data_IF_174012587930
#
_entry.id   IF_174012587930
#
_cell.length_a   1.000
_cell.length_b   1.000
_cell.length_c   1.000
_cell.angle_alpha   90.00
_cell.angle_beta   90.00
_cell.angle_gamma   90.00
#
_symmetry.space_group_name_H-M   'P 1'
#
loop_
_entity.id
_entity.type
_entity.pdbx_description
1 polymer ?
#
# COMPACT_ATOMS: atom_id res chain seq x y z
N UNK A 1 -5.77 20.78 -9.88
CA UNK A 1 -4.67 20.05 -9.94
C UNK A 1 -3.35 20.39 -9.67
N UNK A 2 -3.03 19.96 -8.75
CA UNK A 2 -1.49 20.65 -8.25
C UNK A 2 0.09 20.10 -9.18
N UNK A 3 0.56 21.00 -9.67
CA UNK A 3 1.70 20.99 -10.49
C UNK A 3 2.84 21.26 -9.67
N UNK A 4 3.68 20.43 -9.43
CA UNK A 4 5.32 20.42 -9.38
C UNK A 4 6.23 20.13 -9.97
N UNK A 5 7.20 20.89 -10.56
CA UNK A 5 8.54 20.91 -10.91
C UNK A 5 9.74 19.91 -10.57
N UNK A 6 9.89 19.00 -10.97
CA UNK A 6 10.72 18.14 -10.28
C UNK A 6 12.34 18.00 -10.53
N UNK A 7 12.36 18.46 -11.54
CA UNK A 7 13.85 18.92 -12.23
C UNK A 7 14.19 18.62 -13.69
N UNK A 8 15.96 19.25 -13.83
CA UNK A 8 15.61 19.12 -15.77
C UNK A 8 16.17 17.83 -16.15
N UNK A 9 16.14 17.09 -15.40
CA UNK A 9 17.01 15.48 -16.21
C UNK A 9 15.72 14.95 -16.95
N UNK A 10 15.81 14.16 -17.73
CA UNK A 10 15.01 13.50 -17.84
C UNK A 10 14.92 11.79 -16.82
N UNK A 11 13.37 11.50 -16.63
CA UNK A 11 13.52 10.26 -15.96
C UNK A 11 13.04 10.65 -14.41
N UNK A 12 13.21 12.12 -13.56
CA UNK A 12 13.10 12.54 -12.25
C UNK A 12 11.79 12.53 -11.55
N UNK A 13 11.11 12.83 -12.67
CA UNK A 13 9.47 12.46 -12.66
C UNK A 13 8.93 11.11 -11.93
N UNK A 14 9.46 9.99 -13.16
CA UNK A 14 9.21 8.72 -12.96
C UNK A 14 10.02 8.18 -11.47
N UNK A 15 10.88 8.56 -11.25
CA UNK A 15 11.48 8.55 -9.94
C UNK A 15 10.84 8.93 -9.09
N UNK A 16 10.23 10.19 -8.89
CA UNK A 16 8.97 10.52 -7.93
C UNK A 16 7.70 9.96 -8.09
N UNK A 17 7.95 8.95 -8.74
CA UNK A 17 6.22 8.20 -8.82
C UNK A 17 6.80 7.07 -8.26
N UNK A 18 7.66 6.63 -8.29
CA UNK A 18 7.97 5.67 -7.45
C UNK A 18 8.39 5.39 -6.52
N UNK A 19 8.75 6.71 -6.04
CA UNK A 19 8.93 7.11 -4.46
C UNK A 19 7.66 6.62 -3.50
N UNK A 20 6.73 7.79 -4.81
CA UNK A 20 5.24 7.66 -3.71
C UNK A 20 4.94 6.62 -4.54
N UNK A 21 4.61 6.15 -4.97
CA UNK A 21 4.50 4.32 -5.06
C UNK A 21 4.90 3.49 -3.56
N UNK A 22 5.81 3.40 -4.09
CA UNK A 22 6.29 2.65 -2.42
C UNK A 22 6.12 3.33 -1.34
N UNK A 23 5.52 4.16 -1.17
CA UNK A 23 5.30 4.75 0.46
C UNK A 23 3.52 4.50 0.12
N UNK A 24 2.85 4.74 -0.56
CA UNK A 24 1.54 4.13 -0.70
C UNK A 24 1.36 2.93 -0.43
N UNK A 25 2.01 1.95 -1.30
CA UNK A 25 2.20 0.70 -1.10
C UNK A 25 2.42 0.10 0.29
N UNK A 26 3.44 0.76 0.91
CA UNK A 26 4.05 0.80 2.49
C UNK A 26 2.92 1.06 3.52
N UNK A 27 1.81 2.31 3.09
CA UNK A 27 0.98 2.22 4.21
C UNK A 27 -0.17 1.88 4.09
N UNK A 28 -0.75 1.19 2.74
CA UNK A 28 -1.75 0.52 2.38
C UNK A 28 -1.14 -1.05 3.32
N UNK A 29 -0.08 -1.52 2.71
CA UNK A 29 0.19 -3.36 3.32
C UNK A 29 0.27 -2.68 5.38
N UNK A 30 1.07 -1.82 5.45
CA UNK A 30 0.69 -2.02 7.08
C UNK A 30 -0.15 -1.41 7.50
N UNK A 31 -1.39 -0.84 6.96
CA UNK A 31 -2.65 -0.19 7.88
C UNK A 31 -3.59 -1.16 7.45
N UNK A 32 -3.52 -2.48 6.80
CA UNK A 32 -4.09 -3.66 6.09
C UNK A 32 -3.62 -4.61 7.60
N UNK A 33 -2.18 -4.54 7.53
CA UNK A 33 -2.31 -5.42 8.45
C UNK A 33 -2.51 -5.29 10.25
N UNK A 34 -2.52 -3.87 10.02
CA UNK A 34 -2.67 -3.16 11.98
C UNK A 34 -4.31 -3.60 11.97
N UNK A 35 -4.87 -3.10 10.93
CA UNK A 35 -6.74 -3.25 11.22
C UNK A 35 -6.85 -4.92 11.43
N UNK A 36 -6.51 -5.67 10.33
CA UNK A 36 -7.10 -7.13 10.55
C UNK A 36 -6.26 -7.54 11.91
N UNK A 37 -5.47 -7.29 12.13
CA UNK A 37 -5.01 -7.93 13.55
C UNK A 37 -5.82 -7.13 14.89
N UNK A 38 -6.32 -5.77 14.18
CA UNK A 38 -7.27 -5.20 15.29
C UNK A 38 -8.47 -5.87 15.41
N UNK A 39 -8.89 -6.32 14.67
CA UNK A 39 -10.31 -6.85 14.67
C UNK A 39 -9.97 -8.35 14.82
N UNK A 40 -9.00 -9.02 14.78
CA UNK A 40 -8.82 -10.24 15.81
C UNK A 40 -9.11 -9.94 16.92
N UNK A 41 -8.39 -9.06 17.38
CA UNK A 41 -8.49 -8.35 18.81
C UNK A 41 -10.16 -7.89 19.28
N UNK A 42 -11.17 -8.09 18.15
CA UNK A 42 -12.69 -7.50 18.80
C UNK A 42 -12.73 -6.09 18.37
N UNK A 43 -11.32 -5.32 18.05
CA UNK A 43 -11.78 -3.99 17.26
C UNK A 43 -12.52 -3.73 16.63
N UNK A 44 -13.43 -2.33 16.44
CA UNK A 44 -14.73 -2.02 15.75
C UNK A 44 -13.19 -1.46 14.46
N UNK A 45 -13.26 -1.77 13.31
CA UNK A 45 -12.21 -1.46 11.95
C UNK A 45 -12.98 0.17 11.50
N UNK A 46 -13.88 0.56 12.19
CA UNK A 46 -14.21 2.43 11.99
C UNK A 46 -13.61 3.05 13.04
N UNK A 47 -14.06 2.56 14.01
CA UNK A 47 -12.90 3.18 14.99
C UNK A 47 -11.88 3.32 15.24
N UNK A 48 -10.82 2.23 14.78
CA UNK A 48 -9.56 2.20 14.30
C UNK A 48 -9.04 3.34 13.51
N UNK A 49 -10.11 3.36 12.51
CA UNK A 49 -9.77 4.17 11.31
C UNK A 49 -9.92 5.80 11.97
N UNK A 50 -10.71 6.17 12.36
CA UNK A 50 -11.31 7.37 13.43
C UNK A 50 -10.23 7.75 14.36
N UNK A 51 -9.57 6.94 15.17
CA UNK A 51 -8.63 7.13 16.15
C UNK A 51 -7.00 7.33 15.28
N UNK A 52 -6.77 6.39 13.98
CA UNK A 52 -5.61 6.77 13.39
C UNK A 52 -5.82 8.08 12.96
N UNK A 53 -6.84 8.52 12.12
CA UNK A 53 -6.76 10.12 11.26
C UNK A 53 -6.77 11.11 12.28
N UNK A 54 -6.32 10.73 13.73
CA UNK A 54 -6.17 12.24 14.74
C UNK A 54 -4.84 11.79 15.23
N UNK A 55 -4.30 10.61 15.15
CA UNK A 55 -2.93 10.21 15.76
C UNK A 55 -2.16 10.58 14.85
N UNK A 56 -0.81 9.91 15.05
CA UNK A 56 0.46 9.73 14.32
C UNK A 56 0.46 8.71 13.48
N UNK A 57 -0.52 7.75 13.42
CA UNK A 57 -0.67 7.00 12.39
C UNK A 57 -1.25 7.13 11.20
N UNK A 58 -1.79 8.19 11.05
CA UNK A 58 -2.39 8.92 9.92
C UNK A 58 -1.43 8.46 8.42
N UNK A 59 -2.13 8.41 7.43
CA UNK A 59 -1.71 8.49 5.93
C UNK A 59 -2.56 8.32 5.01
N UNK A 60 -2.61 7.87 3.89
CA UNK A 60 -3.51 7.64 2.82
C UNK A 60 -4.09 6.83 2.60
N UNK A 61 -3.66 5.25 3.32
CA UNK A 61 -4.34 4.40 3.48
C UNK A 61 -5.73 4.58 4.72
N UNK A 62 -5.50 5.50 5.39
CA UNK A 62 -6.56 5.66 7.13
C UNK A 62 -7.54 6.88 6.30
N UNK A 63 -6.84 7.88 5.65
CA UNK A 63 -7.71 9.17 5.48
C UNK A 63 -8.67 9.07 4.64
N UNK A 64 -7.89 7.86 3.23
CA UNK A 64 -8.90 8.00 2.13
C UNK A 64 -9.31 6.44 1.40
N UNK A 65 -8.42 5.43 1.28
CA UNK A 65 -8.82 4.11 0.72
C UNK A 65 -9.65 3.18 1.87
N UNK A 66 -9.29 3.48 3.01
CA UNK A 66 -10.35 2.69 3.75
C UNK A 66 -11.42 3.25 4.47
N UNK A 67 -12.13 4.24 4.75
CA UNK A 67 -13.20 4.82 4.49
C UNK A 67 -14.07 4.47 3.07
N UNK A 68 -13.28 5.21 2.03
CA UNK A 68 -14.39 5.32 1.01
C UNK A 68 -14.53 3.88 0.12
N UNK A 69 -13.42 3.03 0.24
CA UNK A 69 -13.30 1.80 -0.73
C UNK A 69 -13.07 0.66 0.04
N UNK A 70 -12.79 0.51 1.24
CA UNK A 70 -12.59 -1.01 2.03
C UNK A 70 -13.45 -1.09 2.96
N UNK A 71 -13.80 -0.54 3.50
CA UNK A 71 -14.88 -0.26 4.50
C UNK A 71 -16.39 -0.48 3.75
N UNK A 72 -16.45 0.32 2.79
CA UNK A 72 -17.88 0.05 2.20
C UNK A 72 -17.51 -1.02 1.09
N UNK A 73 -16.52 -2.09 1.23
CA UNK A 73 -16.52 -3.13 0.19
C UNK A 73 -16.48 -2.62 -1.43
N UNK A 74 -16.02 -1.72 -1.95
CA UNK A 74 -15.99 -1.26 -3.29
C UNK A 74 -15.20 -1.84 -3.74
N UNK A 75 -13.33 -1.59 -2.91
CA UNK A 75 -12.42 -2.06 -3.43
C UNK A 75 -12.29 -1.19 -5.30
N UNK A 76 -12.62 -0.11 -5.42
CA UNK A 76 -12.69 0.38 -6.73
C UNK A 76 -11.49 1.94 -6.85
N UNK A 77 -10.41 1.49 -6.48
CA UNK A 77 -9.59 2.18 -6.55
C UNK A 77 -8.68 2.83 -7.87
N UNK A 78 -9.12 2.46 -9.21
CA UNK A 78 -8.89 2.29 -10.23
C UNK A 78 -7.39 1.70 -10.32
N UNK A 79 -6.87 0.91 -9.60
CA UNK A 79 -5.54 0.93 -9.67
C UNK A 79 -5.19 -0.54 -9.48
N UNK A 80 -4.89 -1.33 -10.45
CA UNK A 80 -4.29 -2.97 -10.08
C UNK A 80 -3.02 -3.32 -9.36
N UNK A 81 -3.37 -4.12 -8.57
CA UNK A 81 -1.86 -4.85 -7.91
C UNK A 81 -0.91 -5.04 -8.93
N UNK A 82 -0.87 -5.51 -10.39
CA UNK A 82 0.08 -5.91 -11.34
C UNK A 82 0.68 -4.40 -11.20
N UNK A 83 0.08 -3.12 -11.59
CA UNK A 83 0.75 -1.68 -11.77
C UNK A 83 1.22 -1.22 -10.52
N UNK A 84 0.96 -1.59 -9.38
CA UNK A 84 1.44 -0.90 -8.13
C UNK A 84 2.42 -2.24 -8.05
N UNK A 85 2.86 -3.34 -8.28
CA UNK A 85 4.20 -4.29 -8.47
C UNK A 85 4.66 -3.75 -9.09
N UNK A 86 4.61 -3.75 -10.30
CA UNK A 86 5.18 -3.40 -11.29
C UNK A 86 6.12 -1.99 -10.78
N UNK A 87 5.38 -1.02 -10.29
CA UNK A 87 6.25 0.72 -9.74
C UNK A 87 6.92 -0.01 -8.40
N UNK A 88 6.62 -1.02 -7.77
CA UNK A 88 7.32 -1.23 -6.56
C UNK A 88 8.61 -1.99 -6.73
N UNK A 89 8.55 -3.10 -7.70
CA UNK A 89 10.10 -3.65 -8.25
C UNK A 89 10.49 -2.62 -8.83
N UNK A 90 10.33 -1.83 -9.40
CA UNK A 90 11.41 -1.03 -10.70
C UNK A 90 11.78 -0.09 -9.40
N UNK A 91 11.06 0.28 -8.34
CA UNK A 91 11.62 1.07 -7.61
C UNK A 91 12.92 0.09 -6.58
N UNK A 92 12.56 -0.97 -6.01
CA UNK A 92 13.94 -2.24 -5.45
C UNK A 92 15.20 -2.33 -5.66
N UNK A 93 14.68 -2.39 -7.38
CA UNK A 93 15.75 -2.38 -8.36
C UNK A 93 16.15 -1.22 -8.49
N UNK A 94 15.65 -0.15 -8.64
CA UNK A 94 16.98 0.84 -8.58
C UNK A 94 17.35 1.09 -7.25
N UNK A 95 16.89 1.11 -6.06
CA UNK A 95 17.81 1.01 -4.61
C UNK A 95 18.63 -0.06 -4.79
N UNK A 96 18.52 -1.28 -5.30
CA UNK A 96 19.69 -1.96 -5.15
C UNK A 96 21.03 -1.65 -5.91
N UNK A 97 20.61 -1.04 -6.59
CA UNK A 97 21.57 -0.27 -7.91
C UNK A 97 22.54 0.65 -7.00
N UNK A 98 22.21 1.64 -6.05
CA UNK A 98 22.51 2.91 -5.81
C UNK A 98 22.19 2.76 -4.63
N UNK A 99 22.06 2.22 -3.29
CA UNK A 99 22.15 2.14 -2.19
C UNK A 99 21.80 0.46 -1.21
N UNK A 100 22.08 0.24 -0.39
CA UNK A 100 22.03 -1.08 0.78
C UNK A 100 20.66 -0.85 1.83
N UNK A 101 19.59 0.57 1.53
CA UNK A 101 18.43 0.71 2.36
C UNK A 101 17.36 0.18 1.51
N UNK A 102 17.60 -0.94 1.79
CA UNK A 102 16.32 -1.72 0.74
C UNK A 102 15.17 -2.60 1.88
N UNK A 103 14.81 -2.65 2.68
CA UNK A 103 14.87 -3.80 3.80
C UNK A 103 13.45 -3.93 3.59
N UNK A 104 12.68 -2.20 3.54
CA UNK A 104 10.96 -2.44 3.90
C UNK A 104 10.57 -2.46 2.46
N UNK A 105 11.61 -2.49 1.35
CA UNK A 105 11.25 -2.25 -0.17
C UNK A 105 10.81 -4.09 -0.53
N UNK A 106 11.92 -4.91 -0.17
CA UNK A 106 11.97 -6.10 -0.54
C UNK A 106 10.97 -6.59 0.31
N UNK A 107 10.48 -6.73 1.44
CA UNK A 107 9.55 -6.93 2.37
C UNK A 107 8.13 -6.67 1.50
N UNK A 108 7.68 -5.16 1.32
CA UNK A 108 6.82 -4.66 0.67
C UNK A 108 6.47 -5.24 -0.38
N UNK A 109 7.42 -5.32 -1.19
CA UNK A 109 7.45 -6.29 -2.75
C UNK A 109 7.04 -7.76 -2.67
N UNK A 110 7.75 -8.29 -1.83
CA UNK A 110 7.14 -9.51 -1.69
C UNK A 110 5.92 -9.59 -0.73
N UNK A 111 5.34 -8.96 -0.23
CA UNK A 111 3.88 -8.46 -0.23
C UNK A 111 3.04 -8.51 -1.14
N UNK A 112 3.05 -7.68 -2.21
CA UNK A 112 2.63 -7.52 -3.48
C UNK A 112 2.85 -8.48 -4.10
N UNK A 113 3.74 -9.50 -4.42
CA UNK A 113 3.87 -10.03 -5.37
C UNK A 113 3.20 -11.39 -5.07
N UNK A 114 3.39 -11.81 -3.59
CA UNK A 114 2.27 -13.12 -3.54
C UNK A 114 0.73 -12.31 -3.57
N UNK A 115 0.44 -11.35 -3.23
CA UNK A 115 -1.04 -10.83 -3.94
C UNK A 115 -1.37 -10.79 -5.45
N UNK A 116 -0.20 -10.24 -5.79
CA UNK A 116 -0.52 -10.64 -7.81
C UNK A 116 -0.57 -12.06 -7.98
N UNK A 117 0.17 -12.91 -7.60
CA UNK A 117 0.24 -14.12 -7.51
C UNK A 117 -1.29 -14.55 -7.23
N UNK A 118 -2.13 -14.40 -5.94
CA UNK A 118 -3.50 -14.85 -5.82
C UNK A 118 -3.94 -14.31 -6.69
N UNK A 119 -4.03 -13.06 -6.89
CA UNK A 119 -5.38 -12.10 -7.42
C UNK A 119 -4.97 -11.32 -8.44
N UNK A 120 -4.44 -11.77 -9.73
CA UNK A 120 -3.62 -10.94 -10.62
C UNK A 120 -5.14 -9.95 -11.38
N UNK A 121 -4.85 -8.88 -11.87
CA UNK A 121 -5.87 -7.68 -12.29
C UNK A 121 -6.50 -7.02 -10.97
N UNK A 122 -6.36 -7.45 -9.61
CA UNK A 122 -7.56 -7.23 -8.98
C UNK A 122 -7.01 -5.69 -8.62
N UNK A 123 -7.64 -4.84 -7.64
CA UNK A 123 -7.64 -3.64 -7.38
C UNK A 123 -6.55 -3.31 -6.39
N UNK A 124 -5.67 -2.61 -5.90
CA UNK A 124 -4.37 -3.16 -5.04
C UNK A 124 -5.19 -2.63 -3.41
N UNK A 125 -6.16 -1.82 -3.41
CA UNK A 125 -7.26 -1.97 -2.10
C UNK A 125 -7.48 -3.92 -1.72
N UNK A 126 -7.75 -4.46 -2.50
CA UNK A 126 -7.73 -5.83 -1.78
C UNK A 126 -6.57 -6.63 -1.02
N UNK A 127 -5.60 -5.46 -0.70
CA UNK A 127 -4.38 -5.90 -0.11
C UNK A 127 -5.11 -6.15 1.52
N UNK A 128 -6.02 -5.50 1.57
CA UNK A 128 -6.88 -5.84 3.03
C UNK A 128 -7.62 -7.33 2.53
N UNK A 129 -8.52 -7.60 1.71
CA UNK A 129 -8.93 -8.91 1.99
C UNK A 129 -7.98 -9.81 2.07
N UNK A 130 -6.90 -10.07 1.00
CA UNK A 130 -5.73 -10.44 1.10
C UNK A 130 -4.84 -10.70 2.39
N UNK A 131 -4.52 -9.94 3.00
CA UNK A 131 -3.58 -10.30 4.70
C UNK A 131 -4.67 -10.90 5.14
N UNK A 132 -6.19 -10.33 5.23
CA UNK A 132 -6.90 -10.70 6.40
C UNK A 132 -7.39 -11.73 6.49
N UNK A 133 -7.49 -12.61 4.90
CA UNK A 133 -7.63 -14.37 4.82
C UNK A 133 -6.49 -14.99 5.54
N UNK A 134 -5.16 -14.06 5.44
CA UNK A 134 -4.10 -15.20 6.12
C UNK A 134 -4.00 -15.04 7.87
N UNK A 135 -4.79 -13.92 8.54
CA UNK A 135 -4.64 -13.69 9.88
C UNK A 135 -5.40 -14.89 10.58
N UNK A 136 -5.94 -15.52 9.97
CA UNK A 136 -6.67 -16.75 10.70
C UNK A 136 -5.71 -18.23 10.45
N UNK A 137 -4.52 -17.96 11.59
CA UNK A 137 -3.51 -18.86 12.46
C UNK A 137 -4.87 -20.23 12.58
N UNK A 138 -4.63 -21.42 12.17
CA UNK A 138 -5.27 -22.53 12.85
C UNK A 138 -5.49 -22.29 14.26
#
# INVERSE_FOLDING_TARGET
KNRFYIGVEPGQGQAMKLLNNFLSATAMTATSEAVAFGESLGLNSKTMIDVFNVSSGQNTATSDKFPRRILTRKFDAGFTIDLLTKDVSLYLKEMEKNTNQDTMAKTVCGILQKMLAAMPGADFTEIYTFIKRQSKRP
#
